data_IF_065938610796
#
_entry.id   IF_065938610796
#
_cell.length_a   1.000
_cell.length_b   1.000
_cell.length_c   1.000
_cell.angle_alpha   90.00
_cell.angle_beta   90.00
_cell.angle_gamma   90.00
#
_symmetry.space_group_name_H-M   'P 1'
#
loop_
_entity.id
_entity.type
_entity.pdbx_description
1 polymer ?
#
# COMPACT_ATOMS: atom_id res chain seq x y z
N UNK A 1 7.56 -29.55 -33.50
CA UNK A 1 9.03 -28.15 -33.41
C UNK A 1 7.33 -27.13 -33.65
N UNK A 2 7.23 -26.60 -31.99
CA UNK A 2 6.53 -25.27 -31.68
C UNK A 2 7.76 -24.33 -31.75
N UNK A 3 7.62 -23.09 -32.73
CA UNK A 3 8.33 -22.34 -31.97
C UNK A 3 7.70 -21.65 -30.88
N UNK A 4 8.85 -21.24 -30.20
CA UNK A 4 8.61 -20.12 -28.98
C UNK A 4 7.90 -18.89 -28.87
N UNK A 5 6.83 -18.87 -28.20
CA UNK A 5 6.29 -17.38 -28.44
C UNK A 5 6.83 -16.32 -27.26
N UNK A 6 7.64 -15.50 -27.70
CA UNK A 6 8.30 -14.78 -26.57
C UNK A 6 7.29 -14.26 -26.11
N UNK A 7 7.34 -14.16 -24.72
CA UNK A 7 6.67 -13.56 -24.10
C UNK A 7 6.94 -11.92 -24.22
N UNK A 8 6.15 -11.39 -24.15
CA UNK A 8 5.88 -9.81 -24.52
C UNK A 8 6.42 -9.56 -22.92
N UNK A 9 6.59 -8.15 -22.70
CA UNK A 9 6.89 -7.54 -21.55
C UNK A 9 5.58 -7.68 -20.71
N UNK A 10 5.23 -8.31 -19.95
CA UNK A 10 4.10 -8.08 -19.06
C UNK A 10 3.96 -6.37 -18.32
N UNK A 11 2.27 -6.30 -18.74
CA UNK A 11 2.21 -4.65 -18.03
C UNK A 11 2.63 -4.57 -16.97
N UNK A 12 2.85 -3.63 -16.40
CA UNK A 12 3.48 -3.34 -15.08
C UNK A 12 2.30 -3.43 -13.93
N UNK A 13 2.52 -4.48 -13.23
CA UNK A 13 1.26 -5.18 -12.15
C UNK A 13 0.61 -4.18 -12.04
N UNK A 14 -1.10 -4.68 -11.74
CA UNK A 14 -1.79 -3.51 -11.51
C UNK A 14 -1.66 -3.04 -9.99
N UNK A 15 -1.53 -2.00 -9.25
CA UNK A 15 -1.77 -1.69 -8.16
C UNK A 15 -2.42 -1.89 -7.35
N UNK A 16 -4.03 -2.09 -7.66
CA UNK A 16 -4.88 -2.23 -6.98
C UNK A 16 -5.18 -4.08 -6.70
N UNK A 17 -4.74 -4.58 -7.82
CA UNK A 17 -4.87 -5.87 -7.53
C UNK A 17 -3.59 -6.72 -6.63
N UNK A 18 -2.29 -6.09 -7.04
CA UNK A 18 -1.35 -6.32 -5.87
C UNK A 18 -1.39 -5.61 -4.43
N UNK A 19 -2.45 -4.49 -3.78
CA UNK A 19 -2.96 -4.11 -3.06
C UNK A 19 -3.76 -5.55 -2.46
N UNK A 20 -4.60 -6.19 -3.21
CA UNK A 20 -5.79 -6.94 -2.77
C UNK A 20 -4.49 -8.26 -2.02
N UNK A 21 -4.20 -8.33 -3.15
CA UNK A 21 -3.10 -10.10 -3.07
C UNK A 21 -2.08 -9.95 -1.65
N UNK A 22 -1.43 -8.97 -1.91
CA UNK A 22 -0.69 -8.73 -0.95
C UNK A 22 -1.31 -8.21 0.88
N UNK A 23 -2.53 -8.13 0.77
CA UNK A 23 -3.38 -8.01 2.14
C UNK A 23 -3.50 -9.19 2.81
N UNK A 24 -2.68 -9.21 4.03
CA UNK A 24 -2.79 -10.64 5.04
C UNK A 24 -4.49 -11.05 5.35
N UNK A 25 -4.54 -11.92 5.47
CA UNK A 25 -5.87 -12.38 6.39
C UNK A 25 -6.59 -11.52 7.28
N UNK A 26 -6.12 -11.05 8.34
CA UNK A 26 -6.45 -10.24 9.01
C UNK A 26 -6.63 -8.61 8.65
N UNK A 27 -6.32 -8.60 7.46
CA UNK A 27 -6.47 -6.94 6.85
C UNK A 27 -5.19 -5.93 6.97
N UNK A 28 -4.11 -5.97 6.87
CA UNK A 28 -3.01 -5.36 7.08
C UNK A 28 -2.04 -5.99 6.21
N UNK A 29 -0.55 -4.89 5.52
CA UNK A 29 0.03 -5.42 4.78
C UNK A 29 1.67 -5.28 5.71
N UNK A 30 2.86 -6.17 5.08
CA UNK A 30 4.09 -6.17 5.76
C UNK A 30 4.80 -5.11 4.85
N UNK A 31 5.48 -4.60 5.61
CA UNK A 31 6.62 -3.73 5.41
C UNK A 31 8.10 -4.42 4.10
N UNK A 32 7.13 -4.67 3.11
CA UNK A 32 8.98 -5.78 2.20
C UNK A 32 8.73 -5.08 1.14
N UNK A 33 9.66 -6.00 0.13
CA UNK A 33 10.12 -5.32 -1.26
C UNK A 33 8.86 -5.65 -2.07
N UNK A 34 7.45 -6.91 -1.35
CA UNK A 34 6.12 -6.64 -2.17
C UNK A 34 6.09 -5.45 -2.51
N UNK A 35 5.35 -5.04 -1.21
CA UNK A 35 4.85 -3.29 -1.04
C UNK A 35 5.09 -2.68 -2.13
N UNK A 36 6.85 -2.17 -2.49
CA UNK A 36 7.68 -1.90 -2.85
C UNK A 36 7.03 -1.40 -4.11
N UNK A 37 5.99 -2.57 -4.71
CA UNK A 37 5.34 -2.81 -6.00
C UNK A 37 3.96 -1.74 -6.38
N UNK A 38 3.79 -1.92 -4.95
CA UNK A 38 2.01 -1.28 -5.08
C UNK A 38 2.22 0.23 -4.77
N UNK A 39 3.67 0.50 -4.53
CA UNK A 39 3.26 1.96 -4.00
C UNK A 39 4.98 2.66 -4.73
N UNK A 40 5.54 2.04 -5.97
CA UNK A 40 6.13 2.53 -6.43
C UNK A 40 7.33 3.14 -5.65
N UNK A 41 7.92 2.34 -4.76
CA UNK A 41 8.95 3.62 -4.10
C UNK A 41 9.70 2.72 -3.06
N UNK A 42 10.92 2.59 -2.77
CA UNK A 42 11.32 1.86 -2.41
C UNK A 42 11.77 1.42 -0.87
N UNK A 43 11.81 0.23 -0.88
CA UNK A 43 11.73 -0.33 0.48
C UNK A 43 12.54 0.58 1.42
N UNK A 44 13.56 1.11 1.55
CA UNK A 44 14.41 2.31 2.19
C UNK A 44 14.09 3.31 2.54
N UNK A 45 13.39 4.02 1.59
CA UNK A 45 12.97 5.28 1.31
C UNK A 45 10.97 5.17 2.40
N UNK A 46 10.80 3.84 2.13
CA UNK A 46 9.26 3.71 2.66
C UNK A 46 9.62 3.40 3.87
N UNK A 47 10.72 2.34 4.70
CA UNK A 47 11.20 2.35 6.10
C UNK A 47 11.69 3.55 6.21
N UNK A 48 12.34 4.71 5.89
CA UNK A 48 13.45 5.58 6.51
C UNK A 48 11.59 7.15 6.94
N UNK A 49 10.46 6.67 6.10
CA UNK A 49 9.82 7.63 5.86
C UNK A 49 8.86 7.18 7.48
N UNK A 50 9.00 5.94 8.01
CA UNK A 50 8.18 5.31 9.20
C UNK A 50 8.35 6.76 10.39
N UNK A 51 7.53 7.28 10.89
CA UNK A 51 7.34 8.33 11.93
C UNK A 51 7.92 7.41 13.29
N UNK A 52 8.88 7.98 14.21
CA UNK A 52 9.69 7.58 15.32
C UNK A 52 8.47 6.99 16.35
N UNK A 53 7.63 8.39 16.69
CA UNK A 53 6.17 7.17 17.14
C UNK A 53 4.97 6.26 16.63
N UNK A 54 5.65 5.72 15.57
CA UNK A 54 5.05 4.89 15.22
C UNK A 54 5.43 2.98 15.39
N UNK A 55 5.24 2.23 16.52
CA UNK A 55 6.25 1.23 16.72
C UNK A 55 6.27 0.37 15.68
N UNK A 56 4.82 0.41 15.15
CA UNK A 56 4.88 -1.46 14.50
C UNK A 56 5.27 -0.65 13.23
N UNK A 57 5.88 -1.61 12.52
CA UNK A 57 6.15 -1.22 10.68
C UNK A 57 4.44 -2.17 10.12
N UNK A 58 3.79 -2.88 10.53
CA UNK A 58 2.68 -3.63 9.90
C UNK A 58 1.61 -1.64 9.51
N UNK A 59 1.25 -1.68 11.04
CA UNK A 59 1.08 -0.34 11.04
C UNK A 59 0.84 1.01 10.06
N UNK A 60 2.68 0.87 10.14
CA UNK A 60 2.88 2.34 8.98
C UNK A 60 2.52 1.59 7.31
N UNK A 61 2.83 0.22 7.05
CA UNK A 61 2.97 -0.02 5.97
C UNK A 61 1.39 -0.06 5.73
N UNK A 62 0.51 -0.49 6.18
CA UNK A 62 -1.14 -0.75 6.37
C UNK A 62 -1.55 1.08 6.13
N UNK A 63 -0.94 1.58 6.92
CA UNK A 63 -1.30 3.15 6.63
C UNK A 63 -1.09 3.91 5.17
N UNK A 64 -0.12 3.13 4.58
CA UNK A 64 0.90 3.78 3.36
C UNK A 64 0.04 3.01 2.28
N UNK A 65 -0.18 1.87 2.34
CA UNK A 65 -1.26 1.43 1.32
C UNK A 65 -2.50 2.12 1.46
N UNK A 66 -3.59 2.48 2.69
CA UNK A 66 -4.66 2.70 2.89
C UNK A 66 -4.43 4.74 2.11
N UNK A 67 -3.70 5.05 2.72
CA UNK A 67 -3.76 6.54 1.77
C UNK A 67 -2.69 6.16 0.50
N UNK A 68 -2.45 5.63 -0.06
CA UNK A 68 -1.73 5.40 -1.28
C UNK A 68 -3.32 4.99 -2.30
N UNK A 69 -4.34 3.96 -2.01
CA UNK A 69 -5.39 3.68 -2.28
C UNK A 69 -6.24 4.74 -2.66
N UNK A 70 -6.87 5.22 -1.54
CA UNK A 70 -7.64 6.60 -0.86
C UNK A 70 -7.50 7.94 -2.49
N UNK A 71 -5.62 7.98 -2.32
CA UNK A 71 -5.11 9.06 -2.48
C UNK A 71 -4.93 9.18 -4.63
N UNK A 72 -4.14 8.36 -4.67
CA UNK A 72 -3.56 7.60 -5.79
C UNK A 72 -4.44 7.14 -6.90
N UNK A 73 -5.49 5.80 -6.19
CA UNK A 73 -6.23 5.36 -6.61
C UNK A 73 -8.00 5.22 -6.69
N UNK A 74 -8.02 7.26 -6.79
CA UNK A 74 -9.47 7.24 -5.71
C UNK A 74 -10.09 7.32 -7.02
N UNK A 75 -10.11 7.22 -8.08
CA UNK A 75 -11.05 6.64 -9.35
C UNK A 75 -11.57 5.59 -9.56
N UNK A 76 -10.54 4.21 -8.88
CA UNK A 76 -10.75 2.96 -8.27
C UNK A 76 -11.64 2.72 -7.59
N UNK A 77 -12.38 3.58 -6.64
CA UNK A 77 -12.82 2.98 -5.11
C UNK A 77 -13.86 2.14 -5.49
N UNK A 78 -14.43 1.55 -6.30
CA UNK A 78 -15.15 0.21 -6.00
C UNK A 78 -14.43 -1.15 -6.15
N UNK A 79 -12.99 -1.31 -6.64
CA UNK A 79 -12.30 -2.19 -6.60
C UNK A 79 -12.01 -2.28 -5.25
N UNK A 80 -11.51 -1.23 -4.57
CA UNK A 80 -10.25 -1.70 -3.22
C UNK A 80 -11.43 -0.86 -2.05
N UNK A 81 -12.18 -0.67 -2.05
CA UNK A 81 -13.12 -0.23 -1.22
C UNK A 81 -13.42 -1.15 0.07
N UNK A 82 -13.51 -2.41 0.07
CA UNK A 82 -13.52 -3.19 0.72
C UNK A 82 -12.67 -3.62 1.39
N UNK A 83 -10.98 -3.94 0.63
CA UNK A 83 -9.90 -3.78 1.23
C UNK A 83 -9.06 -3.17 2.22
N UNK A 84 -9.55 -1.08 1.49
CA UNK A 84 -9.40 -0.81 2.69
C UNK A 84 -10.36 -0.81 4.24
N UNK A 85 -11.46 -1.06 3.60
CA UNK A 85 -12.26 -0.97 4.86
C UNK A 85 -11.91 -1.75 6.33
N UNK A 86 -11.68 -3.27 5.29
CA UNK A 86 -11.09 -4.14 6.46
C UNK A 86 -9.77 -3.82 7.17
N UNK A 87 -8.68 -3.15 6.55
CA UNK A 87 -7.47 -2.85 6.79
C UNK A 87 -7.32 -1.79 7.93
N UNK A 88 -8.73 -0.70 7.87
CA UNK A 88 -9.23 0.27 8.77
C UNK A 88 -9.50 -0.35 9.90
N UNK A 89 -10.48 -1.43 9.89
CA UNK A 89 -11.05 -2.01 10.75
C UNK A 89 -10.07 -2.82 11.87
N UNK A 90 -8.92 -3.34 11.45
CA UNK A 90 -7.92 -3.90 11.57
C UNK A 90 -6.94 -2.11 12.46
N UNK A 91 -6.65 -1.61 12.13
CA UNK A 91 -5.74 -0.68 11.98
C UNK A 91 -6.27 0.02 14.05
N UNK A 92 -8.28 0.11 13.97
CA UNK A 92 -8.88 0.39 14.52
C UNK A 92 -8.37 -0.56 16.12
N UNK A 93 -8.34 -1.53 15.99
CA UNK A 93 -7.92 -2.65 17.13
C UNK A 93 -6.20 -2.48 17.33
N UNK A 94 -5.87 -1.82 16.42
CA UNK A 94 -4.37 -2.06 16.70
C UNK A 94 -3.81 -0.60 17.27
N UNK A 95 -4.77 0.62 16.92
CA UNK A 95 -3.98 2.10 17.58
C UNK A 95 -5.47 2.57 17.90
N UNK A 96 -4.84 3.69 18.42
CA UNK A 96 -6.07 4.38 19.01
C UNK A 96 -6.76 5.75 18.03
N UNK A 97 -5.54 6.16 16.86
CA UNK A 97 -6.24 6.94 16.21
C UNK A 97 -6.06 6.34 14.67
N UNK A 98 -6.58 5.77 14.01
CA UNK A 98 -6.03 5.32 12.65
C UNK A 98 -5.91 6.28 11.17
N UNK A 99 -6.89 7.53 11.46
CA UNK A 99 -7.32 8.48 10.83
C UNK A 99 -5.88 9.45 10.92
N UNK A 100 -5.65 10.04 11.98
CA UNK A 100 -4.57 10.40 12.36
C UNK A 100 -2.65 9.96 10.83
N UNK A 101 -2.95 8.54 11.71
CA UNK A 101 -1.89 7.46 10.91
C UNK A 101 -2.01 7.57 10.02
N UNK A 102 -3.02 7.22 8.78
CA UNK A 102 -3.34 7.40 7.61
C UNK A 102 -3.22 9.18 7.00
N UNK A 103 -3.52 10.10 8.12
CA UNK A 103 -2.79 11.50 8.30
C UNK A 103 -1.51 11.62 7.46
N UNK A 104 -0.77 11.03 8.25
CA UNK A 104 0.63 10.65 8.71
C UNK A 104 1.14 9.97 7.20
N UNK A 105 0.91 9.02 6.94
CA UNK A 105 1.06 8.29 5.12
C UNK A 105 0.89 9.15 4.59
N UNK A 106 0.02 9.64 4.35
CA UNK A 106 -0.49 10.88 3.68
C UNK A 106 0.28 11.94 2.87
N UNK A 107 0.88 12.56 4.07
CA UNK A 107 2.26 13.67 3.78
C UNK A 107 3.44 12.64 3.66
N UNK A 108 4.04 12.09 3.93
CA UNK A 108 4.89 10.96 3.24
C UNK A 108 4.70 10.58 1.92
N UNK A 109 3.81 9.85 1.71
CA UNK A 109 3.55 9.43 0.33
C UNK A 109 3.88 10.74 -0.67
N UNK A 110 3.08 11.79 -0.45
CA UNK A 110 3.51 12.97 -1.14
C UNK A 110 4.94 13.69 -1.28
N UNK A 111 5.85 13.37 -0.63
CA UNK A 111 6.87 13.21 -0.89
C UNK A 111 8.10 12.55 -1.51
N UNK A 112 7.52 10.91 -1.15
CA UNK A 112 7.92 9.46 -1.68
C UNK A 112 7.29 9.26 -2.91
N UNK A 113 6.06 9.69 -3.56
CA UNK A 113 5.36 9.17 -4.70
C UNK A 113 4.65 10.54 -5.62
N UNK A 114 5.83 11.52 -5.84
CA UNK A 114 5.58 12.74 -6.46
C UNK A 114 4.28 12.35 -7.47
N UNK A 115 3.20 13.20 -7.48
CA UNK A 115 2.12 13.10 -9.14
C UNK A 115 2.95 13.16 -9.73
N UNK A 116 2.75 12.25 -10.88
CA UNK A 116 2.87 12.61 -12.08
C UNK A 116 2.08 13.61 -13.23
#
# INVERSE_FOLDING_TARGET
MDPGKGSAPSAPPDAVVLAVELQDFDGYWLLNEDLTKVLNSPLSQLTSSRPSDVKDTKMWATALVVAYLRTRMASRKEEWEMVVQKAIDWLKETCPDPEALIGKAKKALEELVPKA
#
